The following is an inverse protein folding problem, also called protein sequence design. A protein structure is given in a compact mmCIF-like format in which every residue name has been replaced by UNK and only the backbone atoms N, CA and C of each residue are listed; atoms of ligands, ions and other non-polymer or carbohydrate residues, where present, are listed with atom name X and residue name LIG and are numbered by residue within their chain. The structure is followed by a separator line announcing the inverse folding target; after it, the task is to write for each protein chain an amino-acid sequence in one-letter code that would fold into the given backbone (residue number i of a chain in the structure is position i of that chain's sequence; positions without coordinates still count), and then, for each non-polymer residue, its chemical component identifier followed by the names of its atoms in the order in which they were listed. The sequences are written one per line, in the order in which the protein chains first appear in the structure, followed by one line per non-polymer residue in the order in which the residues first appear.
data_IF_172380893328
#
_entry.id   IF_172380893328
#
_cell.length_a   1.000
_cell.length_b   1.000
_cell.length_c   1.000
_cell.angle_alpha   90.00
_cell.angle_beta   90.00
_cell.angle_gamma   90.00
#
_symmetry.space_group_name_H-M   'P 1'
#
loop_
_entity.id
_entity.type
_entity.pdbx_description
1 polymer ?
#
# COMPACT_ATOMS: atom_id res chain seq x y z
N UNK A 1 5.62 11.64 -7.70
CA UNK A 1 6.73 10.28 -6.87
C UNK A 1 7.32 10.42 -6.14
N UNK A 2 7.92 11.46 -5.34
CA UNK A 2 9.27 11.82 -4.53
C UNK A 2 8.20 11.33 -2.94
N UNK A 3 7.29 11.65 -2.49
CA UNK A 3 6.55 11.17 -1.54
C UNK A 3 6.46 9.66 -1.48
N UNK A 4 6.17 8.51 -2.09
CA UNK A 4 6.11 7.03 -2.55
C UNK A 4 7.51 7.00 -1.65
N UNK A 5 8.96 7.26 -1.95
CA UNK A 5 10.26 6.80 -1.90
C UNK A 5 10.32 7.45 -0.49
N UNK A 6 10.00 9.00 0.19
CA UNK A 6 10.46 8.82 1.61
C UNK A 6 9.16 7.79 2.67
N UNK A 7 8.31 6.96 2.10
CA UNK A 7 7.72 6.47 2.99
C UNK A 7 8.36 5.12 2.61
N UNK A 8 9.20 4.72 1.71
CA UNK A 8 9.48 3.79 1.70
C UNK A 8 10.47 2.86 3.28
N UNK A 9 11.29 3.82 3.96
CA UNK A 9 11.78 3.36 4.97
C UNK A 9 11.09 2.82 6.33
N UNK A 10 9.43 3.14 6.22
CA UNK A 10 8.85 2.42 7.21
C UNK A 10 8.84 0.77 6.83
N UNK A 11 8.98 0.20 5.95
CA UNK A 11 8.52 -0.84 5.36
C UNK A 11 9.85 -1.78 5.29
N UNK A 12 11.01 -1.05 4.89
CA UNK A 12 12.38 -1.71 4.68
C UNK A 12 13.17 -2.19 5.71
N UNK A 13 12.43 -1.68 6.88
CA UNK A 13 12.90 -1.37 8.69
C UNK A 13 11.88 -2.77 9.32
N UNK A 14 10.90 -3.29 8.10
CA UNK A 14 9.80 -4.49 9.16
C UNK A 14 9.12 -3.86 9.79
N UNK A 15 9.37 -2.57 10.49
CA UNK A 15 7.85 -1.94 11.46
C UNK A 15 6.65 -2.23 10.44
N UNK A 16 6.36 -1.90 9.47
CA UNK A 16 5.09 -1.95 8.45
C UNK A 16 5.20 -2.70 7.37
N UNK A 17 4.16 -3.77 7.29
CA UNK A 17 3.97 -4.70 5.91
C UNK A 17 3.56 -3.62 4.54
N UNK A 18 2.82 -2.85 4.67
CA UNK A 18 2.85 -2.28 3.23
C UNK A 18 2.40 -0.42 3.67
N UNK A 19 2.56 0.87 2.95
CA UNK A 19 2.23 1.75 3.32
C UNK A 19 1.59 2.05 2.05
N UNK A 20 0.26 2.96 2.01
CA UNK A 20 -0.24 3.40 0.75
C UNK A 20 -0.49 4.83 0.88
N UNK A 21 -0.09 5.38 -0.40
CA UNK A 21 -0.35 6.85 -0.62
C UNK A 21 -1.81 7.07 -1.21
N UNK A 22 -3.16 7.83 -0.84
CA UNK A 22 -4.33 8.20 -1.30
C UNK A 22 -3.91 9.58 -1.28
N UNK A 23 -4.95 10.17 -2.78
CA UNK A 23 -5.10 11.41 -3.00
C UNK A 23 -6.76 12.25 -3.18
N UNK A 24 -6.90 12.85 -2.64
CA UNK A 24 -8.40 13.61 -2.99
C UNK A 24 -8.78 13.76 -4.48
N UNK A 25 -9.10 13.12 -5.02
CA UNK A 25 -9.95 13.24 -6.45
C UNK A 25 -11.01 14.31 -7.05
N UNK A 26 -10.44 15.29 -7.45
CA UNK A 26 -11.02 16.57 -8.18
C UNK A 26 -12.64 16.09 -8.85
N UNK A 27 -13.75 16.57 -8.31
CA UNK A 27 -15.34 16.93 -8.80
C UNK A 27 -15.65 15.42 -9.06
N UNK A 28 -17.51 15.10 -9.56
CA UNK A 28 -18.16 15.24 -8.82
C UNK A 28 -17.97 13.98 -7.86
N UNK A 29 -17.39 12.95 -7.53
CA UNK A 29 -17.67 11.68 -7.39
C UNK A 29 -17.28 11.23 -5.84
N UNK A 30 -15.97 12.65 -5.04
CA UNK A 30 -15.48 12.73 -4.29
C UNK A 30 -15.25 11.21 -4.12
N UNK A 31 -14.11 11.90 -3.99
CA UNK A 31 -13.46 10.25 -3.83
C UNK A 31 -12.05 10.33 -3.55
N UNK A 32 -11.54 8.75 -2.75
CA UNK A 32 -9.95 8.81 -2.32
C UNK A 32 -9.44 8.12 -3.09
N UNK A 33 -8.53 8.61 -3.91
CA UNK A 33 -7.63 7.62 -5.58
C UNK A 33 -6.33 6.97 -4.96
N UNK A 34 -6.08 5.78 -4.83
CA UNK A 34 -4.53 5.50 -4.82
C UNK A 34 -3.68 5.98 -5.75
N UNK A 35 -2.96 6.84 -5.00
CA UNK A 35 -1.42 7.21 -5.76
C UNK A 35 -0.02 6.46 -5.82
N UNK A 36 -0.36 5.49 -5.02
CA UNK A 36 0.76 3.86 -4.72
C UNK A 36 1.12 3.72 -3.66
N UNK A 37 1.74 2.65 -3.51
CA UNK A 37 2.20 1.91 -2.06
C UNK A 37 3.65 1.35 -2.65
N UNK A 38 4.08 1.00 -0.58
CA UNK A 38 5.51 0.30 -0.55
C UNK A 38 4.82 -0.75 -0.03
N UNK A 39 5.25 -1.91 -0.39
CA UNK A 39 5.23 -3.52 0.49
C UNK A 39 6.90 -3.90 0.69
N UNK A 40 6.28 -4.86 2.08
CA UNK A 40 7.28 -5.32 2.37
C UNK A 40 7.93 -6.35 1.84
N UNK A 41 7.38 -7.47 0.81
CA UNK A 41 7.62 -8.28 0.09
C UNK A 41 8.50 -8.39 -1.15
N UNK A 42 9.04 -7.22 -0.97
CA UNK A 42 10.29 -6.61 -1.69
C UNK A 42 11.48 -7.29 -0.93
N UNK A 43 11.80 -7.59 0.47
CA UNK A 43 12.75 -7.67 0.94
C UNK A 43 13.09 -9.13 0.33
N UNK A 44 14.61 -9.58 0.76
CA UNK A 44 15.08 -10.46 -0.13
C UNK A 44 15.16 -11.10 -1.51
N UNK A 45 14.34 -10.28 -2.57
CA UNK A 45 14.52 -10.08 -3.93
C UNK A 45 16.05 -9.82 -4.21
N UNK A 46 16.43 -8.12 -3.33
CA UNK A 46 17.94 -8.18 -4.04
C UNK A 46 19.57 -9.09 -3.47
N UNK A 47 19.51 -9.94 -3.57
CA UNK A 47 20.55 -11.16 -3.68
C UNK A 47 20.58 -11.94 -4.49
N UNK A 48 20.85 -11.85 -6.00
CA UNK A 48 21.79 -13.26 -6.96
C UNK A 48 20.41 -14.12 -7.54
N UNK A 49 19.75 -13.70 -8.19
CA UNK A 49 18.87 -14.49 -8.99
C UNK A 49 19.47 -14.46 -10.46
N UNK A 50 20.47 -14.97 -10.91
CA UNK A 50 21.10 -15.41 -12.12
C UNK A 50 19.58 -15.21 -13.29
N UNK A 51 19.71 -14.31 -14.17
CA UNK A 51 18.70 -14.62 -15.26
C UNK A 51 18.37 -15.94 -15.77
N UNK A 52 17.77 -16.92 -15.39
CA UNK A 52 17.61 -18.04 -16.43
C UNK A 52 16.68 -17.59 -17.14
N UNK A 53 17.10 -17.32 -18.08
CA UNK A 53 16.12 -17.72 -19.78
C UNK A 53 15.92 -19.26 -19.78
N UNK A 54 13.96 -19.21 -19.28
CA UNK A 54 13.80 -20.38 -19.37
C UNK A 54 12.12 -19.61 -19.78
N UNK A 55 11.69 -19.66 -21.54
CA UNK A 55 10.76 -19.96 -22.12
C UNK A 55 9.40 -20.50 -21.49
N UNK A 56 8.57 -19.46 -20.95
CA UNK A 56 7.47 -19.99 -20.47
C UNK A 56 6.76 -19.04 -20.61
N UNK A 57 5.87 -18.20 -21.54
CA UNK A 57 5.12 -17.06 -22.03
C UNK A 57 3.03 -17.79 -21.84
N UNK A 58 3.25 -18.36 -20.56
CA UNK A 58 1.86 -18.61 -20.04
C UNK A 58 1.87 -17.98 -18.64
N UNK A 59 2.55 -17.59 -17.74
CA UNK A 59 2.48 -16.93 -16.65
C UNK A 59 3.27 -15.59 -16.14
N UNK A 60 2.57 -14.64 -16.61
CA UNK A 60 2.80 -13.39 -16.11
C UNK A 60 2.93 -13.31 -14.47
N UNK A 61 3.62 -13.24 -13.53
CA UNK A 61 4.03 -13.60 -12.24
C UNK A 61 3.03 -12.05 -11.70
N UNK A 62 1.76 -12.47 -10.85
CA UNK A 62 0.95 -11.69 -11.12
C UNK A 62 2.37 -10.24 -9.66
N UNK A 63 2.12 -9.34 -10.51
CA UNK A 63 3.05 -8.14 -9.82
C UNK A 63 2.29 -7.41 -8.68
N UNK A 64 3.22 -7.31 -7.27
CA UNK A 64 2.57 -6.35 -6.35
C UNK A 64 2.67 -5.33 -6.98
N UNK A 65 1.59 -4.38 -6.30
CA UNK A 65 1.39 -3.12 -6.92
C UNK A 65 2.42 -2.11 -6.04
N UNK A 66 3.11 -2.58 -5.15
CA UNK A 66 4.57 -1.40 -5.36
C UNK A 66 4.86 -0.80 -6.11
N UNK A 67 4.86 0.51 -6.13
CA UNK A 67 5.33 1.42 -6.93
C UNK A 67 6.46 1.83 -7.38
N UNK A 68 7.35 1.40 -6.19
CA UNK A 68 8.87 1.66 -5.89
C UNK A 68 9.69 0.35 -5.96
N UNK A 69 9.45 -0.75 -5.91
CA UNK A 69 10.23 -2.00 -6.32
C UNK A 69 9.25 -2.89 -6.71
N UNK A 70 9.36 -3.23 -7.80
CA UNK A 70 8.55 -4.52 -8.95
C UNK A 70 9.45 -5.76 -8.46
N UNK A 71 8.32 -6.45 -8.39
CA UNK A 71 8.55 -8.10 -7.68
C UNK A 71 6.87 -8.32 -7.10
N UNK A 72 6.77 -10.06 -7.98
CA UNK A 72 5.91 -10.98 -7.45
C UNK A 72 4.89 -10.87 -6.27
N UNK A 73 3.93 -11.05 -6.33
CA UNK A 73 2.95 -11.58 -5.37
C UNK A 73 3.61 -12.54 -4.54
N UNK A 74 4.15 -12.83 -3.26
CA UNK A 74 4.95 -13.42 -2.86
C UNK A 74 4.40 -13.75 -1.23
N UNK A 75 3.70 -12.53 -0.50
CA UNK A 75 3.81 -12.29 1.14
C UNK A 75 2.33 -12.03 0.78
N UNK A 76 1.51 -12.41 2.61
CA UNK A 76 0.26 -11.87 2.70
C UNK A 76 -0.06 -10.55 3.00
N UNK A 77 1.20 -9.47 2.59
CA UNK A 77 1.58 -8.44 2.49
C UNK A 77 0.56 -8.09 0.69
N UNK A 78 1.62 -8.27 0.00
CA UNK A 78 1.07 -8.29 -1.50
C UNK A 78 -0.14 -8.87 -1.92
N UNK A 79 -0.83 -9.88 -1.39
CA UNK A 79 -2.05 -10.58 -1.63
C UNK A 79 -3.03 -9.46 -1.04
N UNK A 80 -2.79 -8.92 0.16
CA UNK A 80 -3.57 -7.83 0.60
C UNK A 80 -4.03 -6.47 -0.02
N UNK A 81 -2.42 -6.10 -0.66
CA UNK A 81 -2.53 -4.95 -1.44
C UNK A 81 -3.13 -5.16 -2.59
N UNK A 82 -2.95 -6.38 -3.16
CA UNK A 82 -3.96 -7.22 -4.32
C UNK A 82 -5.67 -6.37 -4.61
N UNK A 83 -5.93 -6.96 -3.45
CA UNK A 83 -7.56 -6.44 -3.15
C UNK A 83 -8.08 -5.42 -2.94
N UNK A 84 -6.83 -4.52 -2.43
CA UNK A 84 -7.39 -2.98 -2.02
C UNK A 84 -7.77 -2.46 -3.39
N UNK A 85 -9.14 -1.70 -3.76
CA UNK A 85 -9.66 -1.17 -4.39
C UNK A 85 -8.84 0.30 -4.88
N UNK A 86 -8.45 0.48 -6.00
CA UNK A 86 -8.10 1.49 -6.89
C UNK A 86 -8.61 2.97 -6.26
N UNK A 87 -9.63 3.14 -5.86
CA UNK A 87 -10.67 3.94 -5.02
C UNK A 87 -11.85 3.95 -3.97
N UNK A 88 -11.87 4.83 -3.19
CA UNK A 88 -12.57 4.91 -2.06
C UNK A 88 -14.05 5.63 -2.21
N UNK A 89 -14.88 5.60 -1.45
CA UNK A 89 -16.04 6.59 -0.66
C UNK A 89 -15.14 7.72 -0.06
N UNK A 90 -15.43 9.14 -0.78
CA UNK A 90 -14.99 9.72 0.58
C UNK A 90 -16.23 9.71 1.97
N UNK A 91 -17.11 9.16 1.69
CA UNK A 91 -18.25 9.68 2.75
C UNK A 91 -18.42 8.24 3.33
N UNK A 92 -17.87 6.87 3.23
CA UNK A 92 -17.78 5.84 3.75
C UNK A 92 -16.05 5.00 4.68
N UNK A 93 -16.62 4.26 5.28
CA UNK A 93 -15.19 3.85 6.01
C UNK A 93 -14.32 4.77 6.69
N UNK A 94 -13.38 4.33 7.11
CA UNK A 94 -12.42 4.48 8.08
C UNK A 94 -11.95 5.84 7.40
N UNK A 95 -11.31 5.49 5.55
CA UNK A 95 -10.91 7.02 4.85
C UNK A 95 -11.56 8.22 5.21
N UNK A 96 -12.87 7.81 4.90
CA UNK A 96 -13.82 9.18 4.58
C UNK A 96 -14.22 10.14 5.84
N UNK A 97 -13.93 9.10 7.38
CA UNK A 97 -13.55 9.55 8.78
C UNK A 97 -12.58 10.58 8.71
N UNK A 98 -11.64 9.60 8.48
CA UNK A 98 -10.33 10.69 8.34
C UNK A 98 -10.39 11.86 7.46
N UNK A 99 -10.35 11.78 5.69
CA UNK A 99 -10.51 12.55 5.39
C UNK A 99 -11.37 14.64 5.67
N UNK A 100 -12.74 13.50 6.50
CA UNK A 100 -13.74 14.92 6.88
C UNK A 100 -13.03 15.67 7.98
N UNK A 101 -12.94 14.22 8.98
CA UNK A 101 -12.40 15.25 10.69
C UNK A 101 -11.20 15.92 10.35
N UNK A 102 -10.36 15.55 9.48
CA UNK A 102 -8.44 15.75 9.61
C UNK A 102 -7.91 15.30 10.87
N UNK A 103 -8.38 14.51 11.61
CA UNK A 103 -7.64 13.64 12.54
C UNK A 103 -7.19 12.12 12.19
N UNK A 104 -6.07 11.37 12.70
CA UNK A 104 -5.82 10.70 12.61
C UNK A 104 -6.44 9.40 13.18
N UNK A 105 -7.02 8.51 12.38
CA UNK A 105 -7.53 7.00 13.32
C UNK A 105 -5.99 6.17 13.40
N UNK A 106 -6.32 5.63 14.70
CA UNK A 106 -5.10 3.72 14.74
C UNK A 106 -6.29 2.81 15.60
N UNK A 107 -6.04 2.19 14.35
CA UNK A 107 -7.11 1.01 15.16
C UNK A 107 -5.91 -0.23 15.58
N UNK A 108 -5.63 -1.32 16.41
CA UNK A 108 -5.18 -1.78 16.81
C UNK A 108 -6.48 -3.14 17.05
N UNK A 109 -5.75 -4.79 16.57
CA UNK A 109 -6.95 -5.61 16.81
C UNK A 109 -5.65 -6.52 17.06
N UNK A 110 -5.61 -7.14 18.17
CA UNK A 110 -4.82 -8.10 18.55
C UNK A 110 -5.20 -9.51 17.69
N UNK A 111 -5.75 -9.61 16.72
CA UNK A 111 -5.83 -10.68 15.84
C UNK A 111 -5.52 -10.94 14.36
N UNK A 112 -5.90 -8.84 14.11
CA UNK A 112 -5.72 -9.05 12.92
C UNK A 112 -4.13 -8.37 12.53
N UNK A 113 -4.02 -7.52 13.49
CA UNK A 113 -3.05 -6.38 12.99
C UNK A 113 -3.22 -5.07 13.80
N UNK A 114 -2.12 -4.01 12.87
CA UNK A 114 -2.92 -2.78 13.39
C UNK A 114 -2.82 -1.67 11.97
N UNK A 115 -3.32 -0.96 11.84
CA UNK A 115 -3.87 0.07 10.41
C UNK A 115 -3.91 1.28 11.15
N UNK A 116 -3.10 2.37 10.77
CA UNK A 116 -3.19 3.89 10.98
C UNK A 116 -3.39 4.65 9.86
N UNK A 117 -3.78 5.33 9.40
CA UNK A 117 -4.71 6.33 8.53
C UNK A 117 -4.75 7.40 8.76
N UNK A 118 -3.78 8.59 8.54
CA UNK A 118 -2.78 9.79 8.94
C UNK A 118 -3.64 10.95 7.42
N UNK A 119 -4.17 11.72 8.12
CA UNK A 119 -4.70 13.11 7.28
C UNK A 119 -3.61 13.65 6.57
N UNK A 120 -3.27 14.12 5.29
CA UNK A 120 -2.67 14.77 4.76
C UNK A 120 -2.60 15.78 3.87
N UNK A 121 -2.03 16.76 3.68
CA UNK A 121 -2.02 17.90 2.45
C UNK A 121 -2.58 17.64 0.82
N UNK A 122 -3.86 17.43 1.07
CA UNK A 122 -4.42 16.45 -0.77
C UNK A 122 -4.53 15.48 -0.35
N UNK A 123 -4.85 14.92 0.67
CA UNK A 123 -4.68 13.38 0.37
C UNK A 123 -4.60 12.65 2.07
N UNK A 124 -4.17 11.15 1.87
CA UNK A 124 -3.97 10.27 3.52
C UNK A 124 -3.34 9.79 3.24
N UNK A 125 -2.56 9.46 4.39
CA UNK A 125 -1.46 7.98 4.20
C UNK A 125 -1.80 7.01 5.15
N UNK A 126 -2.14 4.98 4.26
CA UNK A 126 -2.13 4.20 5.23
C UNK A 126 -1.10 3.60 5.26
N UNK A 127 -1.11 3.21 6.95
CA UNK A 127 0.06 2.34 7.33
C UNK A 127 -0.76 0.61 7.77
N UNK A 128 -0.01 -0.35 7.50
CA UNK A 128 -0.78 -1.72 7.86
C UNK A 128 0.29 -2.37 8.55
N UNK A 129 0.02 -3.22 9.50
CA UNK A 129 1.48 -4.20 9.86
C UNK A 129 0.04 -5.33 10.32
N UNK A 130 1.05 -6.76 10.17
CA UNK A 130 -0.17 -7.57 10.69
C UNK A 130 0.12 -7.61 11.91
N UNK A 131 -0.16 -8.71 12.84
CA UNK A 131 0.61 -9.20 14.20
C UNK A 131 1.72 -10.69 13.87
#
# INVERSE_FOLDING_TARGET
MALIQMLRPLVENNAWDYCILWKFGHHPSRCIEWMGCCCSGSQGVCENVKEENDEMELHLPYLCRDTYVKHSIRTTACQKLAIIPSSLSLFHGIHGEVAVSKQPIWLSNDSIGTQIVVPVEGGLIELYRSK
#
